data_IF_106350984037
#
_entry.id   IF_106350984037
#
_cell.length_a   1.000
_cell.length_b   1.000
_cell.length_c   1.000
_cell.angle_alpha   90.00
_cell.angle_beta   90.00
_cell.angle_gamma   90.00
#
_symmetry.space_group_name_H-M   'P 1'
#
loop_
_entity.id
_entity.type
_entity.pdbx_description
1 polymer ?
#
# COMPACT_ATOMS: atom_id res chain seq x y z
N UNK A 1 -29.61 -1.95 4.82
CA UNK A 1 -28.64 -2.68 5.29
C UNK A 1 -27.63 -3.29 3.75
N UNK A 2 -26.56 -2.92 4.10
CA UNK A 2 -25.83 -3.54 2.93
C UNK A 2 -25.19 -4.28 3.20
N UNK A 3 -24.81 -5.36 2.19
CA UNK A 3 -23.96 -6.61 2.05
C UNK A 3 -22.90 -6.50 2.66
N UNK A 4 -22.87 -6.60 4.01
CA UNK A 4 -21.21 -6.82 4.65
C UNK A 4 -20.48 -7.62 4.37
N UNK A 5 -21.53 -8.76 3.70
CA UNK A 5 -20.57 -9.92 3.24
C UNK A 5 -19.04 -10.27 2.32
N UNK A 6 -19.66 -9.16 1.36
CA UNK A 6 -18.47 -8.70 0.21
C UNK A 6 -17.26 -8.10 0.79
N UNK A 7 -17.50 -6.98 1.90
CA UNK A 7 -16.41 -6.58 2.23
C UNK A 7 -15.26 -7.11 2.40
N UNK A 8 -14.75 -7.98 3.15
CA UNK A 8 -13.58 -8.89 3.37
C UNK A 8 -13.20 -9.54 2.18
N UNK A 9 -13.78 -10.23 1.28
CA UNK A 9 -13.08 -10.52 0.52
C UNK A 9 -12.93 -9.75 -0.70
N UNK A 10 -13.35 -8.65 -0.56
CA UNK A 10 -12.85 -7.30 -1.71
C UNK A 10 -11.61 -6.88 -1.06
N UNK A 11 -11.16 -6.94 0.34
CA UNK A 11 -10.17 -6.67 0.98
C UNK A 11 -8.91 -7.59 0.48
N UNK A 12 -9.39 -8.66 0.84
CA UNK A 12 -8.40 -9.73 0.54
C UNK A 12 -7.85 -9.87 -1.09
N UNK A 13 -8.85 -9.77 -2.13
CA UNK A 13 -8.63 -9.44 -3.53
C UNK A 13 -7.70 -8.54 -3.59
N UNK A 14 -8.01 -6.83 -3.53
CA UNK A 14 -7.57 -5.78 -3.40
C UNK A 14 -6.09 -6.03 -2.50
N UNK A 15 -6.03 -6.94 -1.89
CA UNK A 15 -4.65 -7.37 -0.77
C UNK A 15 -3.51 -7.98 -1.81
N UNK A 16 -4.40 -9.39 -2.18
CA UNK A 16 -3.87 -10.58 -3.37
C UNK A 16 -2.60 -9.09 -4.71
N UNK A 17 -3.56 -8.38 -5.45
CA UNK A 17 -3.30 -7.81 -6.68
C UNK A 17 -2.26 -6.82 -6.01
N UNK A 18 -2.29 -5.98 -5.18
CA UNK A 18 -1.31 -5.24 -4.53
C UNK A 18 -0.22 -5.69 -4.06
N UNK A 19 0.11 -6.91 -3.17
CA UNK A 19 0.99 -7.58 -3.31
C UNK A 19 1.72 -8.42 -4.47
N UNK A 20 1.08 -8.47 -5.33
CA UNK A 20 1.45 -8.93 -6.63
C UNK A 20 2.13 -8.13 -7.34
N UNK A 21 2.13 -6.86 -7.04
CA UNK A 21 2.91 -5.27 -8.05
C UNK A 21 4.16 -5.60 -8.27
N UNK A 22 4.86 -6.22 -7.63
CA UNK A 22 6.47 -6.60 -7.88
C UNK A 22 6.09 -8.26 -8.37
N UNK A 23 5.56 -8.81 -8.63
CA UNK A 23 5.83 -10.15 -9.42
C UNK A 23 6.75 -9.94 -11.17
N UNK A 24 5.92 -8.99 -12.23
CA UNK A 24 6.21 -8.84 -13.05
C UNK A 24 7.83 -8.17 -12.97
N UNK A 25 7.69 -7.28 -11.80
CA UNK A 25 9.74 -6.66 -12.30
C UNK A 25 10.33 -7.75 -12.29
N UNK A 26 10.02 -8.83 -11.45
CA UNK A 26 11.54 -10.64 -12.27
C UNK A 26 11.56 -10.57 -13.65
N UNK A 27 10.46 -10.25 -14.19
CA UNK A 27 10.38 -10.53 -15.55
C UNK A 27 11.32 -9.82 -16.83
N UNK A 28 11.29 -8.49 -16.03
CA UNK A 28 12.07 -7.02 -16.59
C UNK A 28 13.68 -7.18 -16.80
N UNK A 29 14.52 -6.86 -17.72
CA UNK A 29 15.48 -7.48 -18.14
C UNK A 29 16.54 -6.07 -18.77
N UNK A 30 17.30 -6.04 -17.64
CA UNK A 30 18.38 -5.02 -18.26
C UNK A 30 17.97 -3.60 -18.04
N UNK A 31 16.82 -3.13 -17.16
CA UNK A 31 16.56 -2.00 -16.98
C UNK A 31 16.71 -1.57 -15.12
N UNK A 32 17.37 -0.35 -15.18
CA UNK A 32 17.72 -0.05 -13.88
C UNK A 32 16.62 0.10 -12.85
N UNK A 33 16.72 0.21 -11.76
CA UNK A 33 15.28 0.58 -10.68
C UNK A 33 14.57 1.23 -11.29
N UNK A 34 15.14 2.75 -11.74
CA UNK A 34 14.63 4.21 -11.61
C UNK A 34 14.19 4.11 -13.78
N UNK A 35 14.60 3.33 -14.09
CA UNK A 35 14.05 2.82 -15.82
C UNK A 35 12.84 2.50 -15.53
N UNK A 36 12.61 1.46 -14.94
CA UNK A 36 11.32 0.79 -14.49
C UNK A 36 10.11 1.71 -13.62
N UNK A 37 10.97 1.98 -12.80
CA UNK A 37 9.78 2.95 -11.55
C UNK A 37 9.18 4.09 -12.69
N UNK A 38 9.50 4.72 -13.63
CA UNK A 38 9.13 5.83 -13.85
C UNK A 38 7.39 5.57 -14.40
N UNK A 39 7.57 4.64 -15.38
CA UNK A 39 6.37 4.23 -16.19
C UNK A 39 5.71 3.50 -15.59
N UNK A 40 5.80 2.64 -14.45
CA UNK A 40 4.90 2.08 -13.18
C UNK A 40 4.56 3.53 -12.77
N UNK A 41 5.51 4.31 -12.02
CA UNK A 41 4.45 5.31 -11.28
C UNK A 41 3.79 6.53 -12.28
N UNK A 42 4.12 6.62 -13.56
CA UNK A 42 2.84 7.38 -14.59
C UNK A 42 1.66 6.48 -15.08
N UNK A 43 2.08 5.42 -14.52
CA UNK A 43 0.80 4.76 -14.56
C UNK A 43 -0.29 4.50 -13.36
N UNK A 44 0.68 3.92 -12.24
CA UNK A 44 -0.04 3.73 -11.22
C UNK A 44 -0.85 4.88 -10.28
N UNK A 45 -0.15 5.81 -10.75
CA UNK A 45 -0.17 7.20 -9.89
C UNK A 45 -0.94 8.47 -10.15
N UNK A 46 -0.77 8.22 -11.95
CA UNK A 46 -1.15 9.60 -12.73
C UNK A 46 -2.37 8.81 -13.90
N UNK A 47 -1.94 8.12 -14.88
CA UNK A 47 -2.57 7.96 -15.53
C UNK A 47 -3.74 7.02 -15.40
N UNK A 48 -3.87 6.17 -14.56
CA UNK A 48 -4.74 5.06 -14.05
C UNK A 48 -5.70 5.38 -13.33
N UNK A 49 -5.12 6.36 -11.98
CA UNK A 49 -6.36 6.87 -11.05
C UNK A 49 -7.52 7.46 -11.87
N UNK A 50 -6.69 8.71 -12.98
CA UNK A 50 -7.75 9.67 -13.91
C UNK A 50 -8.22 8.99 -14.49
N UNK A 51 -8.14 7.70 -15.22
CA UNK A 51 -8.93 6.90 -15.93
C UNK A 51 -9.97 6.63 -15.27
N UNK A 52 -9.77 5.56 -14.34
CA UNK A 52 -10.72 5.21 -13.77
C UNK A 52 -11.77 6.38 -12.89
N UNK A 53 -11.31 7.27 -12.07
CA UNK A 53 -12.36 8.26 -12.12
C UNK A 53 -13.10 8.96 -13.20
N UNK A 54 -12.50 8.82 -14.14
CA UNK A 54 -13.68 9.89 -15.57
C UNK A 54 -14.02 8.49 -16.03
N UNK A 55 -13.85 7.33 -16.06
CA UNK A 55 -14.42 6.28 -16.20
C UNK A 55 -15.89 5.83 -15.63
N UNK A 56 -15.75 5.72 -14.31
CA UNK A 56 -16.92 5.32 -13.57
C UNK A 56 -17.12 6.55 -12.80
N UNK A 57 -16.74 7.81 -12.27
CA UNK A 57 -17.25 9.07 -11.83
C UNK A 57 -18.22 9.68 -12.66
N UNK A 58 -19.56 10.04 -13.04
CA UNK A 58 -20.48 10.95 -13.99
C UNK A 58 -20.11 12.39 -12.90
N UNK A 59 -19.80 13.41 -13.85
CA UNK A 59 -19.72 14.44 -13.64
C UNK A 59 -18.59 15.35 -12.67
N UNK A 60 -17.46 14.63 -12.95
CA UNK A 60 -16.28 14.34 -11.60
C UNK A 60 -15.49 16.22 -11.85
N UNK A 61 -16.05 16.52 -12.22
CA UNK A 61 -15.85 18.28 -12.09
C UNK A 61 -16.62 18.72 -11.03
N UNK A 62 -18.36 18.68 -11.71
CA UNK A 62 -18.87 18.84 -10.39
C UNK A 62 -18.63 18.31 -9.31
N UNK A 63 -17.83 17.19 -9.34
CA UNK A 63 -17.86 16.35 -7.60
C UNK A 63 -17.16 16.91 -6.94
N UNK A 64 -15.93 17.75 -7.86
CA UNK A 64 -14.91 18.33 -6.87
C UNK A 64 -15.24 19.85 -6.65
N UNK A 65 -16.29 20.26 -7.46
CA UNK A 65 -16.89 21.65 -6.90
C UNK A 65 -17.53 21.36 -5.94
N UNK A 66 -18.88 20.91 -5.90
CA UNK A 66 -19.58 20.29 -4.76
C UNK A 66 -19.19 19.81 -3.45
N UNK A 67 -17.66 19.20 -3.58
CA UNK A 67 -17.04 18.74 -2.45
C UNK A 67 -16.56 19.32 -1.58
N UNK A 68 -16.26 21.12 -1.98
CA UNK A 68 -15.21 21.88 -1.57
C UNK A 68 -14.24 21.69 -1.37
N UNK A 69 -13.15 23.01 -1.56
CA UNK A 69 -11.66 23.45 -2.12
C UNK A 69 -11.04 22.35 -0.55
N UNK A 70 -11.82 22.62 0.15
CA UNK A 70 -10.84 21.86 1.89
C UNK A 70 -10.47 20.52 1.84
N UNK A 71 -11.83 19.95 1.05
CA UNK A 71 -12.15 18.20 0.94
C UNK A 71 -10.83 17.84 -0.01
N UNK A 72 -11.17 18.16 -1.06
CA UNK A 72 -9.92 18.35 -1.91
C UNK A 72 -8.54 18.49 -1.68
N UNK A 73 -8.01 19.86 -1.14
CA UNK A 73 -7.22 20.42 -0.82
C UNK A 73 -6.54 19.29 0.89
N UNK A 74 -7.28 19.00 1.32
CA UNK A 74 -6.84 17.79 2.51
C UNK A 74 -6.46 16.34 1.48
N UNK A 75 -7.62 16.04 0.81
CA UNK A 75 -7.10 14.49 0.18
C UNK A 75 -5.85 14.72 -0.44
N UNK A 76 -5.74 15.91 -1.33
CA UNK A 76 -4.20 15.86 -1.58
C UNK A 76 -3.18 15.98 -0.71
N UNK A 77 -3.24 16.88 0.10
CA UNK A 77 -2.23 16.93 1.13
C UNK A 77 -1.50 15.78 2.28
N UNK A 78 -3.19 14.56 2.60
CA UNK A 78 -2.47 13.39 2.65
C UNK A 78 -2.15 12.38 1.62
N UNK A 79 -2.61 12.99 0.42
CA UNK A 79 -1.57 11.62 -0.37
C UNK A 79 -0.27 12.29 -0.75
N UNK A 80 -0.05 13.48 -0.71
CA UNK A 80 1.53 14.16 -0.72
C UNK A 80 2.21 13.67 0.31
N UNK A 81 1.96 13.26 1.49
CA UNK A 81 2.50 13.31 2.42
C UNK A 81 2.69 11.45 2.46
N UNK A 82 1.83 10.68 2.06
CA UNK A 82 2.24 9.33 1.28
C UNK A 82 3.16 9.02 0.38
N UNK A 83 3.13 9.74 -0.55
CA UNK A 83 4.32 10.24 -1.51
C UNK A 83 5.77 10.42 -1.15
N UNK A 84 5.65 10.72 0.01
CA UNK A 84 6.79 10.74 0.92
C UNK A 84 7.47 9.70 1.36
N UNK A 85 6.51 9.02 2.24
CA UNK A 85 6.54 8.14 2.69
C UNK A 85 7.34 6.89 1.94
N UNK A 86 7.04 6.75 0.02
CA UNK A 86 7.17 5.83 -0.98
C UNK A 86 9.14 6.21 -1.42
N UNK A 87 9.06 7.21 -1.31
CA UNK A 87 10.45 7.60 -1.49
C UNK A 87 11.59 7.30 -0.16
N UNK A 88 11.07 7.69 1.38
CA UNK A 88 11.69 6.77 2.34
C UNK A 88 12.09 5.93 2.02
N UNK A 89 11.21 4.55 2.36
CA UNK A 89 10.58 3.54 2.15
C UNK A 89 11.87 2.87 1.20
N UNK A 90 12.07 3.66 -0.02
CA UNK A 90 12.79 2.79 -1.08
C UNK A 90 14.24 3.45 -1.16
N UNK A 91 14.61 4.27 -0.13
CA UNK A 91 15.87 4.92 0.29
C UNK A 91 16.09 3.49 1.31
N UNK A 92 15.40 3.48 2.70
CA UNK A 92 15.48 2.82 3.90
C UNK A 92 15.77 1.12 3.19
N UNK A 93 15.15 0.74 2.08
CA UNK A 93 15.57 -0.54 1.49
C UNK A 93 16.94 -0.67 0.89
N UNK A 94 17.40 0.84 0.70
CA UNK A 94 19.02 -0.05 0.59
C UNK A 94 19.92 0.46 1.49
N UNK A 95 19.75 0.69 2.50
CA UNK A 95 20.44 0.97 3.48
C UNK A 95 20.04 -0.11 4.67
N UNK A 96 19.26 -0.47 4.98
CA UNK A 96 19.26 -1.37 6.11
C UNK A 96 18.63 -2.42 5.39
N UNK A 97 18.60 -2.88 4.22
CA UNK A 97 17.80 -4.24 3.35
C UNK A 97 16.71 -4.41 3.36
N UNK A 98 15.72 -5.11 2.33
CA UNK A 98 14.79 -5.78 1.98
C UNK A 98 13.50 -6.08 3.46
N UNK A 99 14.34 -7.32 3.99
CA UNK A 99 13.33 -8.11 4.92
C UNK A 99 13.09 -7.17 6.06
N UNK A 100 14.03 -6.16 6.60
CA UNK A 100 13.86 -5.42 8.05
C UNK A 100 13.25 -3.90 7.31
N UNK A 101 13.36 -3.53 6.44
CA UNK A 101 12.57 -2.35 5.71
C UNK A 101 11.22 -2.82 5.45
N UNK A 102 10.69 -3.38 4.82
CA UNK A 102 9.83 -4.32 5.05
C UNK A 102 8.56 -4.53 6.26
N UNK A 103 9.13 -5.14 7.20
CA UNK A 103 8.57 -5.61 8.36
C UNK A 103 8.46 -4.31 9.58
N UNK A 104 9.41 -3.46 9.19
CA UNK A 104 9.25 -1.86 10.12
C UNK A 104 8.16 -1.46 9.09
N UNK A 105 8.39 -1.01 7.90
CA UNK A 105 7.35 -0.38 7.03
C UNK A 105 5.38 -1.03 6.98
N UNK A 106 5.82 -1.96 7.16
CA UNK A 106 4.21 -2.67 7.25
C UNK A 106 3.58 -2.55 8.56
N UNK A 107 4.22 -3.22 9.48
CA UNK A 107 4.04 -3.35 10.79
C UNK A 107 3.82 -1.58 11.51
N UNK A 108 4.37 -0.49 10.90
CA UNK A 108 4.14 1.32 11.39
C UNK A 108 2.89 1.36 11.16
N UNK A 109 2.74 0.68 9.79
CA UNK A 109 1.02 1.31 8.86
C UNK A 109 0.23 0.13 9.57
N UNK A 110 0.08 -0.67 9.70
CA UNK A 110 -0.70 -1.63 10.59
C UNK A 110 -1.32 -1.53 11.65
N UNK A 111 0.00 -1.10 12.55
CA UNK A 111 -0.40 0.12 13.68
C UNK A 111 -1.11 0.85 13.96
N UNK A 112 -0.80 1.75 13.15
CA UNK A 112 -0.85 3.24 13.29
C UNK A 112 -2.12 4.00 12.11
N UNK A 113 -2.35 3.09 11.01
CA UNK A 113 -3.89 3.09 9.79
C UNK A 113 -4.93 2.63 10.85
N UNK A 114 -5.20 1.46 11.80
CA UNK A 114 -6.09 0.76 12.07
C UNK A 114 -6.21 2.46 13.30
N UNK A 115 -5.64 2.30 14.00
CA UNK A 115 -5.47 3.56 15.39
C UNK A 115 -6.16 4.57 14.73
N UNK A 116 -5.71 5.17 14.04
CA UNK A 116 -5.59 6.49 13.35
C UNK A 116 -6.81 6.31 12.70
N UNK A 117 -7.80 5.07 12.20
CA UNK A 117 -9.23 5.12 11.64
C UNK A 117 -10.04 5.36 12.37
N UNK A 118 -9.89 4.54 13.77
CA UNK A 118 -10.81 4.84 14.77
C UNK A 118 -10.83 5.80 15.30
N UNK A 119 -9.82 6.47 15.30
CA UNK A 119 -9.31 8.21 16.13
C UNK A 119 -9.89 9.12 15.43
N UNK A 120 -9.81 8.99 13.92
CA UNK A 120 -10.53 9.93 13.55
C UNK A 120 -11.82 9.81 12.89
N UNK A 121 -12.80 8.38 13.02
CA UNK A 121 -14.37 8.63 13.27
C UNK A 121 -15.16 7.66 14.48
N UNK A 122 -14.39 7.26 15.41
CA UNK A 122 -15.37 6.87 16.77
C UNK A 122 -14.45 6.76 17.63
N UNK A 123 -13.87 8.05 18.41
CA UNK A 123 -13.00 7.24 19.53
C UNK A 123 -12.85 6.58 20.60
N UNK A 124 -13.85 7.28 21.06
CA UNK A 124 -14.74 6.73 22.32
C UNK A 124 -14.66 4.60 22.18
N UNK A 125 -15.00 4.30 20.63
CA UNK A 125 -15.09 2.97 20.48
C UNK A 125 -13.66 2.16 21.10
N UNK A 126 -12.57 2.39 21.11
CA UNK A 126 -11.21 2.12 21.48
C UNK A 126 -11.94 1.87 23.10
N UNK A 127 -12.16 2.35 23.88
CA UNK A 127 -12.15 2.07 25.27
C UNK A 127 -13.83 0.76 25.38
N UNK A 128 -14.23 0.18 24.54
CA UNK A 128 -15.39 -0.71 24.44
C UNK A 128 -14.47 -2.32 24.70
N UNK A 129 -15.29 -3.24 24.08
CA UNK A 129 -14.88 -4.85 24.00
C UNK A 129 -14.52 -4.93 22.79
N UNK A 130 -15.10 -4.27 21.63
CA UNK A 130 -15.18 -4.03 20.30
C UNK A 130 -13.56 -3.54 19.66
N UNK A 131 -13.59 -2.35 20.45
CA UNK A 131 -12.40 -1.40 20.51
C UNK A 131 -10.70 -2.36 20.97
N UNK A 132 -11.17 -3.17 22.25
CA UNK A 132 -10.30 -4.16 22.65
C UNK A 132 -9.52 -5.14 21.98
N UNK A 133 -10.90 -5.68 21.41
CA UNK A 133 -10.72 -6.59 19.98
C UNK A 133 -9.71 -6.62 18.99
N UNK A 134 -9.87 -5.08 18.33
CA UNK A 134 -9.41 -4.94 17.22
C UNK A 134 -7.78 -4.31 17.73
N UNK A 135 -7.60 -3.95 19.11
CA UNK A 135 -5.69 -3.38 19.33
C UNK A 135 -5.13 -5.21 19.66
N UNK A 136 -6.34 -6.33 20.45
CA UNK A 136 -6.17 -7.29 20.13
C UNK A 136 -5.67 -8.30 18.56
N UNK A 137 -6.32 -8.07 17.81
CA UNK A 137 -6.03 -8.04 16.48
C UNK A 137 -5.10 -7.75 15.71
N UNK A 138 -4.88 -6.23 16.01
CA UNK A 138 -3.51 -5.45 15.56
C UNK A 138 -2.36 -5.68 15.96
N UNK A 139 -2.00 -6.16 17.39
CA UNK A 139 -1.11 -6.88 18.24
C UNK A 139 -0.70 -8.10 17.27
N UNK A 140 -1.29 -8.39 16.95
CA UNK A 140 -1.16 -10.13 16.73
C UNK A 140 -1.02 -9.90 15.10
N UNK A 141 -1.28 -9.67 14.28
CA UNK A 141 -0.38 -8.80 12.87
C UNK A 141 0.55 -8.40 12.91
N UNK A 142 0.95 -7.29 14.55
CA UNK A 142 2.33 -6.70 14.31
C UNK A 142 3.31 -7.90 14.93
N UNK A 143 2.72 -9.25 15.38
CA UNK A 143 3.63 -10.12 16.22
C UNK A 143 3.64 -10.98 14.47
N UNK A 144 2.86 -11.38 13.20
CA UNK A 144 3.12 -11.71 12.19
C UNK A 144 4.27 -10.89 11.21
N UNK A 145 3.62 -9.91 10.85
CA UNK A 145 4.58 -9.18 10.26
C UNK A 145 6.21 -9.21 10.92
N UNK A 146 6.55 -9.09 12.28
CA UNK A 146 7.56 -9.55 13.00
C UNK A 146 8.81 -11.00 12.65
N UNK A 147 7.79 -11.78 12.74
CA UNK A 147 7.95 -13.02 12.46
C UNK A 147 8.43 -13.69 10.75
N UNK A 148 7.45 -12.88 9.63
CA UNK A 148 7.75 -12.80 8.84
C UNK A 148 8.89 -11.92 8.61
N UNK A 149 9.28 -10.58 8.85
CA UNK A 149 10.40 -9.84 8.74
C UNK A 149 11.58 -10.60 9.09
N UNK A 150 11.68 -11.25 10.53
CA UNK A 150 13.20 -12.14 11.10
C UNK A 150 13.09 -12.94 9.95
N UNK A 151 11.43 -13.79 9.26
CA UNK A 151 12.39 -14.90 8.44
C UNK A 151 12.83 -14.04 7.38
N UNK A 152 12.59 -13.06 6.84
CA UNK A 152 12.86 -12.58 5.34
C UNK A 152 14.90 -12.21 5.97
N UNK A 153 14.90 -11.87 7.07
CA UNK A 153 16.35 -11.50 7.73
C UNK A 153 16.92 -12.50 7.50
N UNK A 154 16.23 -13.70 8.29
CA UNK A 154 17.66 -15.21 8.28
C UNK A 154 18.17 -15.63 7.06
N UNK A 155 16.68 -15.70 5.73
CA UNK A 155 17.21 -15.60 4.25
C UNK A 155 18.33 -14.81 3.67
N UNK A 156 17.68 -13.35 4.18
CA UNK A 156 18.98 -12.34 3.20
C UNK A 156 20.77 -12.54 4.32
N UNK A 157 21.63 -13.16 4.08
CA UNK A 157 22.37 -13.69 4.75
C UNK A 157 23.81 -13.22 3.87
N UNK A 158 23.63 -11.88 2.46
CA UNK A 158 23.99 -11.55 1.98
C UNK A 158 24.00 -9.55 1.90
N UNK A 159 23.21 -9.65 2.37
CA UNK A 159 23.27 -7.76 2.37
C UNK A 159 24.08 -7.07 2.98
N UNK A 160 24.86 -6.26 2.40
CA UNK A 160 25.76 -5.10 3.36
C UNK A 160 24.94 -4.59 4.01
N UNK A 161 24.14 -4.36 5.31
CA UNK A 161 23.50 -3.61 5.74
C UNK A 161 24.32 -2.85 6.57
N UNK A 162 24.02 -1.69 6.54
CA UNK A 162 24.27 -0.18 6.94
C UNK A 162 24.67 -0.33 8.64
N UNK A 163 25.76 -0.01 8.91
CA UNK A 163 26.16 -0.18 10.77
C UNK A 163 25.91 1.10 11.34
N UNK A 164 25.85 1.21 12.73
CA UNK A 164 25.88 2.17 13.67
C UNK A 164 24.95 3.57 13.37
N UNK A 165 25.62 4.32 13.34
CA UNK A 165 24.87 5.83 12.99
C UNK A 165 23.60 5.67 11.94
N UNK A 166 24.25 5.02 10.92
CA UNK A 166 23.71 5.80 9.87
C UNK A 166 22.72 4.43 9.61
N UNK A 167 22.86 3.13 9.98
CA UNK A 167 21.03 2.14 10.24
C UNK A 167 20.52 3.19 11.55
N UNK A 168 20.93 3.34 12.56
CA UNK A 168 19.85 3.72 13.59
C UNK A 168 19.05 5.12 12.60
N UNK A 169 19.34 5.94 11.94
CA UNK A 169 18.79 6.99 11.03
C UNK A 169 18.26 6.13 9.91
N UNK A 170 18.47 5.49 9.79
CA UNK A 170 17.50 4.71 8.45
C UNK A 170 16.18 4.10 8.94
N UNK A 171 16.49 3.58 10.53
CA UNK A 171 15.11 2.41 10.75
C UNK A 171 14.19 3.80 11.24
N UNK A 172 14.80 4.79 12.12
CA UNK A 172 13.84 5.76 12.26
C UNK A 172 13.11 6.51 11.08
N UNK A 173 13.53 6.46 10.12
CA UNK A 173 13.39 6.96 8.82
C UNK A 173 12.43 5.62 7.96
N UNK A 174 12.22 5.11 8.29
CA UNK A 174 11.50 3.73 7.93
C UNK A 174 10.98 3.97 8.63
N UNK A 175 10.87 3.57 10.14
CA UNK A 175 9.25 3.83 10.68
C UNK A 175 8.55 5.04 10.32
N UNK A 176 9.42 6.19 10.29
CA UNK A 176 8.71 7.37 9.88
C UNK A 176 7.99 7.35 8.43
N UNK A 177 9.03 6.27 7.48
CA UNK A 177 7.59 5.88 6.24
C UNK A 177 6.57 4.95 6.49
N UNK A 178 6.55 4.22 7.60
CA UNK A 178 5.46 3.27 8.25
C UNK A 178 4.46 4.10 8.49
N UNK A 179 5.21 5.24 9.02
CA UNK A 179 3.89 5.87 9.81
C UNK A 179 3.07 6.99 8.24
N UNK A 180 3.75 7.45 7.82
CA UNK A 180 3.35 8.22 6.79
C UNK A 180 2.74 7.73 5.48
N UNK A 181 3.09 6.50 5.45
CA UNK A 181 2.10 5.20 4.16
C UNK A 181 0.68 5.40 5.13
N UNK A 182 0.27 5.46 5.90
CA UNK A 182 -0.71 5.58 6.38
C UNK A 182 -1.54 6.78 5.95
N UNK A 183 -1.05 7.55 5.67
CA UNK A 183 -2.10 8.91 4.90
C UNK A 183 -2.32 8.75 3.85
N UNK A 184 -2.31 7.28 3.57
CA UNK A 184 -2.93 7.43 1.71
C UNK A 184 -4.62 6.86 2.48
N UNK A 185 -5.08 5.86 3.74
CA UNK A 185 -6.31 5.21 4.39
C UNK A 185 -7.17 6.93 5.10
N UNK A 186 -5.72 7.67 5.55
CA UNK A 186 -6.45 8.94 6.22
C UNK A 186 -7.05 9.59 5.05
N UNK A 187 -6.18 9.75 3.88
CA UNK A 187 -6.96 10.29 2.85
C UNK A 187 -8.29 10.09 2.03
N UNK A 188 -8.32 8.73 2.35
CA UNK A 188 -9.61 8.14 2.29
C UNK A 188 -10.91 8.44 2.73
N UNK A 189 -10.45 8.51 4.37
CA UNK A 189 -11.49 8.68 5.31
C UNK A 189 -12.01 10.78 5.11
N UNK A 190 -10.39 11.32 4.92
CA UNK A 190 -10.72 13.08 4.57
C UNK A 190 -11.66 12.99 3.56
N UNK A 191 -11.73 12.08 2.58
CA UNK A 191 -11.85 11.97 0.99
C UNK A 191 -13.73 11.84 1.02
N UNK A 192 -14.22 11.26 2.21
CA UNK A 192 -15.35 10.91 2.21
C UNK A 192 -16.70 11.73 1.60
N UNK A 193 -15.71 12.98 2.06
CA UNK A 193 -16.92 13.98 1.27
C UNK A 193 -16.86 13.94 -0.47
N UNK A 194 -15.62 13.81 -0.69
CA UNK A 194 -15.93 14.01 -2.62
C UNK A 194 -16.89 12.38 -2.92
N UNK A 195 -16.39 11.50 -2.14
CA UNK A 195 -16.76 10.00 -2.69
C UNK A 195 -18.87 10.25 -2.29
N UNK A 196 -18.64 11.01 -1.49
CA UNK A 196 -20.54 10.85 -0.81
C UNK A 196 -21.21 12.06 -1.86
N UNK A 197 -20.71 12.79 -2.35
CA UNK A 197 -20.91 14.00 -3.47
C UNK A 197 -20.70 13.19 -5.16
N UNK A 198 -20.00 12.15 -4.59
CA UNK A 198 -19.39 11.67 -6.26
C UNK A 198 -20.92 10.24 -6.45
N UNK A 199 -21.68 9.70 -5.16
CA UNK A 199 -22.79 8.71 -5.15
C UNK A 199 -23.83 10.13 -5.52
N UNK A 200 -23.95 10.89 -4.82
CA UNK A 200 -25.05 12.00 -5.10
C UNK A 200 -25.38 12.20 -6.81
N UNK A 201 -24.30 12.32 -7.66
CA UNK A 201 -24.28 12.66 -8.85
C UNK A 201 -24.03 11.63 -9.82
N UNK A 202 -24.11 10.30 -9.24
CA UNK A 202 -24.78 9.20 -9.90
C UNK A 202 -23.60 8.25 -9.88
N UNK A 203 -22.82 8.22 -9.53
CA UNK A 203 -22.03 7.03 -9.21
C UNK A 203 -21.90 5.93 -8.33
N UNK A 204 -21.90 4.69 -8.60
CA UNK A 204 -22.47 3.79 -8.09
C UNK A 204 -21.21 3.83 -6.57
N UNK A 205 -21.45 3.25 -5.46
CA UNK A 205 -20.83 2.98 -4.23
C UNK A 205 -19.48 2.88 -4.65
N UNK A 206 -19.50 1.45 -5.40
CA UNK A 206 -18.09 0.81 -5.14
C UNK A 206 -17.28 1.72 -6.26
N UNK A 207 -17.40 2.98 -6.96
CA UNK A 207 -16.81 3.55 -7.84
C UNK A 207 -16.54 4.88 -7.75
N UNK A 208 -17.42 5.15 -6.51
CA UNK A 208 -17.42 6.76 -5.86
C UNK A 208 -15.78 7.36 -4.91
N UNK A 209 -15.30 6.00 -4.73
CA UNK A 209 -13.89 6.42 -4.41
C UNK A 209 -12.87 6.51 -5.12
N UNK A 210 -12.82 6.39 -6.38
CA UNK A 210 -11.93 6.36 -7.64
C UNK A 210 -11.70 8.03 -7.79
N UNK A 211 -13.04 9.08 -7.76
CA UNK A 211 -12.33 10.36 -7.19
C UNK A 211 -11.63 10.82 -6.23
N UNK A 212 -11.55 10.43 -5.24
CA UNK A 212 -10.47 10.45 -3.88
C UNK A 212 -9.22 10.10 -4.64
N UNK A 213 -9.27 8.80 -5.44
CA UNK A 213 -7.75 8.24 -5.35
C UNK A 213 -7.04 9.07 -6.66
N UNK A 214 -8.05 9.54 -7.81
CA UNK A 214 -7.62 10.62 -8.41
C UNK A 214 -6.57 11.48 -8.06
N UNK A 215 -7.50 11.77 -6.95
CA UNK A 215 -6.94 13.77 -6.37
C UNK A 215 -5.41 12.88 -5.16
N UNK A 216 -5.63 12.05 -4.57
CA UNK A 216 -5.15 11.75 -3.30
C UNK A 216 -3.54 10.98 -4.22
N UNK A 217 -3.90 10.33 -4.90
CA UNK A 217 -2.80 9.31 -5.47
C UNK A 217 -2.04 10.28 -6.65
N UNK A 218 -2.21 11.23 -7.57
CA UNK A 218 -1.68 11.96 -8.25
C UNK A 218 -0.68 12.92 -7.19
N UNK A 219 -1.39 13.54 -6.21
CA UNK A 219 -0.10 13.89 -4.99
C UNK A 219 0.91 13.59 -4.26
N UNK A 220 0.15 12.05 -4.31
CA UNK A 220 1.75 11.50 -3.76
C UNK A 220 2.67 10.83 -4.98
N UNK A 221 1.91 11.04 -6.04
CA UNK A 221 3.22 11.17 -7.19
C UNK A 221 4.56 11.66 -7.22
N UNK A 222 4.08 13.24 -7.14
CA UNK A 222 5.00 14.28 -7.20
C UNK A 222 6.45 14.20 -6.15
N UNK A 223 6.43 13.56 -4.69
CA UNK A 223 7.76 13.12 -4.56
C UNK A 223 8.54 11.85 -5.32
N UNK A 224 7.77 11.17 -5.79
CA UNK A 224 8.03 9.62 -6.22
C UNK A 224 8.49 10.19 -7.47
N UNK A 225 8.36 10.64 -8.76
CA UNK A 225 8.06 11.72 -9.85
C UNK A 225 9.18 12.36 -9.89
N UNK A 226 9.28 13.23 -9.05
CA UNK A 226 10.69 14.26 -9.14
C UNK A 226 12.04 13.36 -8.32
N UNK A 227 11.98 12.35 -7.32
CA UNK A 227 12.85 11.44 -7.33
C UNK A 227 13.42 10.78 -8.17
N UNK A 228 12.25 9.51 -9.27
CA UNK A 228 12.79 8.98 -10.35
C UNK A 228 13.72 9.98 -11.78
N UNK A 229 13.03 11.06 -11.72
CA UNK A 229 13.48 11.78 -13.08
C UNK A 229 14.91 11.99 -12.74
N UNK A 230 14.92 12.64 -11.18
CA UNK A 230 16.60 13.14 -10.53
C UNK A 230 17.21 11.97 -10.82
N UNK A 231 16.80 10.86 -10.62
CA UNK A 231 17.94 9.22 -10.39
C UNK A 231 17.90 9.12 -11.89
N UNK A 232 16.98 8.96 -12.94
CA UNK A 232 17.37 8.93 -14.17
C UNK A 232 18.39 9.79 -14.99
N UNK A 233 18.34 10.77 -14.38
CA UNK A 233 19.26 11.84 -15.03
C UNK A 233 20.41 11.84 -14.90
N UNK A 234 20.64 11.73 -13.16
CA UNK A 234 22.05 11.61 -12.64
C UNK A 234 22.85 10.03 -13.06
N UNK A 235 21.60 8.69 -12.55
CA UNK A 235 22.67 7.73 -13.14
C UNK A 235 22.52 7.26 -14.32
N UNK A 236 21.55 8.15 -15.59
CA UNK A 236 22.36 8.62 -17.14
C UNK A 236 21.59 7.43 -17.48
N UNK A 237 20.12 6.84 -16.78
CA UNK A 237 19.50 5.41 -17.34
C UNK A 237 18.78 5.91 -18.63
N UNK A 238 18.51 6.57 -19.09
CA UNK A 238 17.29 7.41 -20.28
C UNK A 238 17.72 6.68 -21.13
N UNK A 239 18.67 6.20 -21.52
CA UNK A 239 18.98 5.02 -23.14
C UNK A 239 18.44 3.63 -23.04
N UNK A 240 18.30 3.72 -21.93
CA UNK A 240 17.63 1.93 -21.62
C UNK A 240 15.91 1.83 -22.32
N UNK A 241 15.27 2.53 -22.50
CA UNK A 241 13.92 3.19 -22.62
C UNK A 241 13.99 2.79 -24.59
N UNK A 242 15.22 3.02 -24.99
CA UNK A 242 15.61 2.15 -26.50
C UNK A 242 16.07 0.95 -26.55
N UNK A 243 16.92 0.74 -25.91
CA UNK A 243 18.24 0.07 -26.21
C UNK A 243 17.77 -1.41 -25.92
N UNK A 244 16.92 -1.59 -24.95
CA UNK A 244 16.90 -2.91 -23.92
C UNK A 244 15.28 -3.31 -23.69
N UNK A 245 14.98 -4.31 -24.63
CA UNK A 245 13.51 -4.86 -24.56
C UNK A 245 12.70 -3.70 -23.95
N UNK A 246 12.70 -2.77 -25.30
CA UNK A 246 11.60 -1.66 -24.86
C UNK A 246 10.13 -1.66 -24.53
N UNK A 247 9.59 -2.31 -25.59
CA UNK A 247 8.44 -2.49 -25.41
C UNK A 247 7.95 -3.87 -24.26
N UNK A 248 8.75 -5.00 -24.32
CA UNK A 248 8.65 -5.87 -22.85
C UNK A 248 8.40 -5.08 -21.93
N UNK A 249 9.44 -4.00 -21.65
CA UNK A 249 9.78 -3.72 -20.14
C UNK A 249 8.99 -2.23 -19.69
N UNK A 250 8.78 -2.19 -20.86
CA UNK A 250 7.67 -0.72 -20.64
C UNK A 250 6.11 -1.20 -20.24
N UNK A 251 5.75 -2.64 -21.26
CA UNK A 251 4.51 -3.51 -20.47
C UNK A 251 4.51 -3.81 -19.64
N UNK A 252 5.36 -4.63 -18.75
CA UNK A 252 5.55 -4.97 -17.34
C UNK A 252 5.07 -3.97 -16.66
N UNK A 253 6.23 -2.56 -16.63
CA UNK A 253 6.17 -1.47 -15.91
C UNK A 253 4.72 -1.36 -15.79
N UNK A 254 4.51 -0.87 -16.95
CA UNK A 254 2.58 -0.58 -17.15
C UNK A 254 1.57 -1.84 -16.05
N UNK A 255 1.72 -3.11 -16.56
CA UNK A 255 1.25 -3.54 -15.79
C UNK A 255 1.26 -3.89 -14.37
N UNK A 256 2.73 -3.79 -13.68
CA UNK A 256 2.70 -3.48 -12.26
C UNK A 256 2.08 -2.41 -11.49
N UNK A 257 1.87 -1.15 -12.61
CA UNK A 257 1.13 0.07 -12.36
C UNK A 257 -0.47 0.12 -12.44
N UNK A 258 -1.20 -1.10 -13.20
CA UNK A 258 -2.08 -1.25 -13.36
C UNK A 258 -2.53 -2.22 -12.13
N UNK A 259 -1.84 -3.29 -11.55
CA UNK A 259 -2.29 -4.22 -10.55
C UNK A 259 -2.49 -3.33 -9.33
N UNK A 260 -1.63 -2.15 -9.14
CA UNK A 260 -1.21 -1.57 -7.88
C UNK A 260 -2.63 -0.41 -8.14
N UNK A 261 -3.06 0.03 -8.92
CA UNK A 261 -3.85 1.25 -8.97
C UNK A 261 -5.24 0.06 -8.47
N UNK A 262 -5.69 -1.33 -9.47
CA UNK A 262 -6.59 -2.24 -9.45
C UNK A 262 -6.68 -2.58 -8.06
N UNK A 263 -5.84 -2.91 -7.08
CA UNK A 263 -5.69 -2.92 -5.68
C UNK A 263 -6.53 -2.26 -4.82
N UNK A 264 -5.78 -0.93 -5.24
CA UNK A 264 -5.97 0.42 -4.59
C UNK A 264 -7.78 0.91 -4.72
N UNK A 265 -8.00 0.28 -6.08
CA UNK A 265 -9.51 0.98 -6.20
C UNK A 265 -10.46 -0.19 -5.64
N UNK A 266 -9.94 -1.83 -5.50
CA UNK A 266 -10.91 -2.70 -5.21
C UNK A 266 -10.85 -2.45 -3.10
N UNK A 267 -9.67 -1.83 -2.26
CA UNK A 267 -9.60 -1.48 -1.31
C UNK A 267 -10.51 0.02 -0.96
N UNK A 268 -10.56 0.62 -1.56
CA UNK A 268 -11.39 1.97 -1.77
C UNK A 268 -12.71 1.16 -1.49
N UNK A 269 -13.56 0.43 -2.59
CA UNK A 269 -14.65 0.21 -2.24
C UNK A 269 -14.76 -1.04 -1.28
N UNK A 270 -13.90 -1.59 -0.71
CA UNK A 270 -14.32 -2.41 0.15
C UNK A 270 -14.31 -1.72 1.97
N UNK A 271 -13.54 -0.80 2.13
CA UNK A 271 -13.51 0.23 2.73
C UNK A 271 -14.67 0.64 3.05
N UNK A 272 -15.51 1.22 1.98
CA UNK A 272 -16.90 1.66 1.89
C UNK A 272 -18.14 0.72 2.26
N UNK A 273 -17.04 -0.62 1.54
CA UNK A 273 -18.48 -2.02 1.94
C UNK A 273 -18.77 -2.23 3.41
N UNK A 274 -17.42 -2.02 4.03
CA UNK A 274 -17.20 -2.33 5.20
C UNK A 274 -17.52 -1.04 6.40
N UNK A 275 -18.37 -0.06 6.26
CA UNK A 275 -19.01 0.46 6.71
C UNK A 275 -18.61 1.91 7.79
N UNK A 276 -18.71 2.04 8.63
CA UNK A 276 -18.34 3.30 9.11
C UNK A 276 -16.87 3.28 9.57
N UNK A 277 -16.54 1.94 10.18
CA UNK A 277 -14.54 1.33 10.62
C UNK A 277 -14.43 0.61 9.58
N UNK A 278 -14.36 1.07 8.08
CA UNK A 278 -13.75 0.21 7.18
C UNK A 278 -12.79 0.47 6.24
N UNK A 279 -12.36 1.32 7.09
CA UNK A 279 -10.46 2.46 6.62
C UNK A 279 -10.10 1.31 8.47
N UNK A 280 -10.62 1.64 9.72
CA UNK A 280 -9.80 0.51 10.30
C UNK A 280 -9.31 -0.53 10.70
N UNK A 281 -10.87 -1.11 10.23
CA UNK A 281 -11.01 -2.94 10.17
C UNK A 281 -10.04 -3.13 8.70
N UNK A 282 -10.36 -2.38 7.72
CA UNK A 282 -10.07 -3.14 6.04
C UNK A 282 -8.67 -2.83 5.99
N UNK A 283 -7.69 -1.63 6.87
CA UNK A 283 -6.39 -1.09 6.17
C UNK A 283 -5.36 -2.17 6.91
N UNK A 284 -5.58 -3.05 8.23
CA UNK A 284 -4.61 -3.70 8.74
C UNK A 284 -5.03 -5.18 7.71
N UNK A 285 -6.34 -5.51 7.25
CA UNK A 285 -6.25 -6.76 6.90
C UNK A 285 -5.71 -6.75 5.66
N UNK A 286 -5.74 -5.69 4.62
CA UNK A 286 -5.04 -5.17 3.44
C UNK A 286 -3.61 -5.77 3.28
N UNK A 287 -3.05 -4.19 4.10
CA UNK A 287 -1.56 -4.51 4.30
C UNK A 287 -0.92 -6.07 4.87
N UNK A 288 -1.91 -6.89 5.67
CA UNK A 288 -1.38 -8.31 5.96
C UNK A 288 -1.49 -8.91 4.65
N UNK A 289 -2.57 -8.75 3.81
CA UNK A 289 -2.82 -8.99 2.84
C UNK A 289 -1.87 -9.38 1.73
N UNK A 290 -0.95 -8.04 2.09
CA UNK A 290 -0.17 -7.70 0.78
C UNK A 290 1.12 -8.43 1.31
N UNK A 291 1.19 -8.46 2.38
CA UNK A 291 2.78 -9.47 3.20
C UNK A 291 2.50 -11.00 2.75
N UNK A 292 1.46 -11.85 2.48
CA UNK A 292 1.11 -13.14 2.21
C UNK A 292 1.38 -13.23 0.63
N UNK A 293 0.42 -11.97 0.22
CA UNK A 293 0.58 -12.13 -1.17
C UNK A 293 2.19 -12.25 -2.08
N UNK A 294 2.72 -11.26 -1.03
CA UNK A 294 4.37 -11.01 -1.88
C UNK A 294 5.40 -12.27 -1.01
N UNK A 295 4.72 -12.98 -0.25
CA UNK A 295 5.44 -14.21 0.49
C UNK A 295 5.47 -15.14 -1.01
N UNK A 296 3.87 -15.61 -1.04
CA UNK A 296 3.61 -16.45 -2.07
C UNK A 296 4.27 -16.46 -3.39
N UNK A 297 4.22 -14.80 -3.81
CA UNK A 297 5.13 -14.83 -4.77
C UNK A 297 6.82 -14.96 -4.77
N UNK A 298 7.23 -14.71 -3.79
CA UNK A 298 8.69 -14.86 -3.70
C UNK A 298 8.86 -16.71 -2.82
N UNK A 299 8.00 -17.61 -2.60
CA UNK A 299 7.91 -18.86 -2.68
C UNK A 299 8.00 -19.43 -4.26
N UNK A 300 7.31 -18.70 -5.22
CA UNK A 300 6.92 -19.23 -6.73
C UNK A 300 8.32 -19.04 -7.82
N UNK A 301 8.83 -17.75 -6.98
CA UNK A 301 10.03 -16.96 -7.67
C UNK A 301 11.37 -18.13 -7.54
N UNK A 302 11.21 -18.64 -6.05
CA UNK A 302 12.30 -19.90 -5.67
C UNK A 302 13.26 -19.05 -5.04
N UNK A 303 12.69 -17.95 -4.43
CA UNK A 303 13.77 -16.79 -3.23
C UNK A 303 14.05 -17.71 -2.16
N UNK A 304 12.87 -19.01 -1.73
CA UNK A 304 13.47 -19.59 -0.73
C UNK A 304 14.20 -20.76 -0.46
N UNK A 305 14.67 -21.06 -1.94
CA UNK A 305 15.60 -22.25 -2.04
C UNK A 305 16.38 -22.18 -1.76
N UNK A 306 17.02 -23.20 -1.04
CA UNK A 306 18.72 -23.42 0.12
C UNK A 306 18.26 -22.10 0.84
N UNK A 307 17.18 -21.93 1.44
CA UNK A 307 16.74 -20.81 2.90
C UNK A 307 16.98 -21.69 3.74
N UNK A 308 17.41 -21.58 5.18
CA UNK A 308 17.47 -22.24 6.42
C UNK A 308 16.32 -22.73 6.70
N UNK A 309 16.00 -23.97 7.11
CA UNK A 309 14.89 -24.96 7.60
C UNK A 309 13.73 -23.96 8.76
N UNK A 310 15.14 -23.29 9.99
CA UNK A 310 14.32 -21.86 10.91
C UNK A 310 13.85 -20.91 10.57
N UNK A 311 14.18 -20.21 8.71
CA UNK A 311 14.06 -19.08 8.26
C UNK A 311 12.80 -19.67 7.63
N UNK A 312 12.17 -20.52 7.14
CA UNK A 312 10.73 -21.43 6.26
C UNK A 312 9.94 -21.33 7.86
N UNK A 313 10.30 -21.82 8.72
CA UNK A 313 9.14 -21.95 9.74
C UNK A 313 8.96 -20.56 10.35
N UNK A 314 9.81 -19.64 10.41
CA UNK A 314 9.25 -18.73 11.41
C UNK A 314 8.72 -17.63 9.81
N UNK A 315 8.49 -18.04 8.80
CA UNK A 315 7.81 -17.55 7.62
C UNK A 315 6.34 -18.62 7.81
N UNK A 316 6.36 -19.37 7.71
CA UNK A 316 4.99 -20.47 7.66
C UNK A 316 4.38 -20.09 9.51
N UNK A 317 5.04 -19.94 10.38
CA UNK A 317 4.12 -19.27 11.71
C UNK A 317 4.17 -18.03 11.36
N UNK A 318 4.45 -16.78 10.94
CA UNK A 318 4.08 -15.60 10.51
C UNK A 318 2.83 -15.47 9.78
N UNK A 319 2.98 -16.36 8.80
CA UNK A 319 1.71 -16.54 7.72
C UNK A 319 0.40 -17.34 8.73
N UNK A 320 0.76 -17.80 9.40
CA UNK A 320 -0.19 -18.69 10.09
C UNK A 320 -0.66 -17.65 11.37
N UNK A 321 0.47 -16.78 12.07
CA UNK A 321 -0.34 -15.58 12.84
C UNK A 321 -0.95 -14.50 11.99
N UNK A 322 -0.37 -14.28 10.58
CA UNK A 322 -1.41 -12.94 10.36
C UNK A 322 -2.78 -13.75 9.68
N UNK A 323 -2.84 -14.48 8.96
CA UNK A 323 -4.24 -15.22 8.79
C UNK A 323 -5.24 -15.24 10.27
N UNK A 324 -4.89 -16.13 11.24
CA UNK A 324 -5.64 -16.12 12.53
C UNK A 324 -6.19 -14.54 12.57
N UNK A 325 -5.05 -14.08 12.99
CA UNK A 325 -5.76 -12.50 13.65
C UNK A 325 -6.38 -11.21 12.63
N UNK A 326 -6.23 -12.03 10.84
CA UNK A 326 -6.77 -11.15 10.25
C UNK A 326 -8.19 -11.90 10.18
N UNK A 327 -8.35 -13.26 11.00
CA UNK A 327 -10.04 -13.48 10.73
C UNK A 327 -10.66 -13.07 12.14
N UNK A 328 -9.57 -12.95 13.33
CA UNK A 328 -10.59 -12.15 14.04
C UNK A 328 -10.15 -10.34 13.93
N UNK A 329 -9.81 -10.02 13.27
CA UNK A 329 -10.20 -8.84 12.67
C UNK A 329 -11.17 -8.61 12.35
N UNK A 330 -11.44 -9.37 10.98
CA UNK A 330 -13.02 -9.35 10.32
C UNK A 330 -14.15 -10.05 10.97
N UNK A 331 -13.95 -10.24 12.35
CA UNK A 331 -15.00 -10.79 13.27
C UNK A 331 -15.25 -9.47 15.02
N UNK A 332 -14.64 -8.29 14.45
CA UNK A 332 -14.14 -7.47 15.73
C UNK A 332 -15.24 -6.28 15.16
N UNK A 333 -16.82 -6.69 14.30
CA UNK A 333 -17.38 -5.36 13.89
C UNK A 333 -19.04 -5.42 14.77
#
# INVERSE_FOLDING_TARGET
MGDSGIGIPLVAAAAILSGSVLAPMKLIRGWKFEALWLPYALCAYLLSPWAAALLTVPDLAGVYRASGRSAVGLTALFGFGWGIAVVLSGYTVTVIGLALSNGILMGSSIAVGSIAGVLLVEPARLATREGATLLLANAGLLAGVFLCSRAGALRETSSPVAQGSQARKAILLCFLAGVLSTLLNVALTYGSRISSVAERLGSSSFNASNAVWAVAVSAGSLPSLLWCLRELSIKRSWPQFTRVYPIRNLALSLLMGAMWISGTVLYGAAARNLGPLGTAVGWPIYMSGIVLASAFWGWISGEWRGAPRRAVMLMAAGIGVQVLFMALMGAAR
#
